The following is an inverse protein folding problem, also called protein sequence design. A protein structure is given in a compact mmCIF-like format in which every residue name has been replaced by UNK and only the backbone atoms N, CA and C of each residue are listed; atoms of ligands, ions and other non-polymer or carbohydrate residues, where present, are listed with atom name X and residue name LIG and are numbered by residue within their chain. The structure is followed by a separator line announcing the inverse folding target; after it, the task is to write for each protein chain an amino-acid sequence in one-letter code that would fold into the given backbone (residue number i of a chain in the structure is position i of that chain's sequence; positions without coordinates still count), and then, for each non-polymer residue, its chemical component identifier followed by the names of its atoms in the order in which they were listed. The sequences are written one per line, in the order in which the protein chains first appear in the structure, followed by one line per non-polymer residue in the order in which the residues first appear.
data_IF_904544912433
#
_entry.id   IF_904544912433
#
_cell.length_a   1.000
_cell.length_b   1.000
_cell.length_c   1.000
_cell.angle_alpha   90.00
_cell.angle_beta   90.00
_cell.angle_gamma   90.00
#
_symmetry.space_group_name_H-M   'P 1'
#
loop_
_entity.id
_entity.type
_entity.pdbx_description
1 polymer ?
#
# COMPACT_ATOMS: atom_id res chain seq x y z
N UNK A 1 -7.41 -18.08 -25.50
CA UNK A 1 -6.72 -18.97 -24.49
C UNK A 1 -7.70 -18.06 -23.15
N UNK A 2 -8.38 -18.61 -22.30
CA UNK A 2 -8.74 -17.73 -21.14
C UNK A 2 -7.66 -17.28 -20.31
N UNK A 3 -7.88 -15.94 -19.70
CA UNK A 3 -6.99 -15.36 -19.13
C UNK A 3 -7.18 -16.05 -17.72
N UNK A 4 -6.16 -17.12 -17.68
CA UNK A 4 -5.87 -17.78 -15.83
C UNK A 4 -5.74 -16.72 -15.07
N UNK A 5 -6.65 -15.62 -13.91
CA UNK A 5 -5.95 -15.00 -12.67
C UNK A 5 -5.18 -15.64 -12.27
N UNK A 6 -4.11 -15.41 -12.05
CA UNK A 6 -3.18 -15.69 -10.91
C UNK A 6 -3.19 -15.28 -9.63
N UNK A 7 -3.63 -15.11 -8.62
CA UNK A 7 -3.29 -15.02 -7.40
C UNK A 7 -2.55 -15.49 -6.33
N UNK A 8 -2.32 -15.20 -5.10
CA UNK A 8 -1.86 -15.72 -4.03
C UNK A 8 -2.52 -15.40 -2.62
N UNK A 9 -2.81 -16.20 -2.21
CA UNK A 9 -3.68 -15.93 -0.75
C UNK A 9 -3.36 -15.91 0.52
N UNK A 10 -3.00 -15.43 1.71
CA UNK A 10 -2.51 -15.59 3.13
C UNK A 10 -1.69 -14.56 3.38
N UNK A 11 -1.34 -13.87 2.69
CA UNK A 11 -0.16 -12.62 2.98
C UNK A 11 -0.46 -11.98 3.77
N UNK A 12 0.90 -11.64 4.60
CA UNK A 12 0.46 -10.77 5.73
C UNK A 12 1.24 -9.35 5.06
N UNK A 13 0.29 -8.79 5.29
CA UNK A 13 0.56 -6.72 4.68
C UNK A 13 0.67 -5.63 5.69
N UNK A 14 1.83 -5.40 6.09
CA UNK A 14 1.44 -4.36 7.18
C UNK A 14 2.30 -2.57 6.39
N UNK A 15 1.28 -1.93 7.17
CA UNK A 15 1.27 -0.23 6.60
C UNK A 15 1.87 0.81 8.11
N UNK A 16 2.09 1.67 7.44
CA UNK A 16 2.51 2.68 8.70
C UNK A 16 2.58 3.78 8.19
N UNK A 17 2.24 4.78 8.76
CA UNK A 17 2.27 6.34 8.01
C UNK A 17 4.21 6.62 8.06
N UNK A 18 4.79 7.52 7.37
CA UNK A 18 5.91 7.81 7.33
C UNK A 18 5.80 9.24 7.73
N UNK A 19 4.90 9.75 6.86
CA UNK A 19 4.65 11.52 7.28
C UNK A 19 3.44 12.12 6.59
N UNK A 20 3.13 13.30 6.67
CA UNK A 20 1.56 13.29 6.50
C UNK A 20 1.00 12.72 4.90
N UNK A 21 1.61 12.66 3.93
CA UNK A 21 1.39 12.93 2.31
C UNK A 21 2.10 10.98 2.00
N UNK A 22 2.77 10.38 2.95
CA UNK A 22 3.28 8.82 2.55
C UNK A 22 2.94 7.84 3.58
N UNK A 23 2.70 6.66 3.11
CA UNK A 23 2.15 5.55 3.66
C UNK A 23 3.06 4.57 3.27
N UNK A 24 4.32 3.98 3.87
CA UNK A 24 4.81 3.00 3.92
C UNK A 24 4.15 1.50 4.30
N UNK A 25 4.06 0.57 2.96
CA UNK A 25 3.67 -0.73 3.03
C UNK A 25 4.48 -1.58 2.76
N UNK A 26 4.64 -2.93 3.36
CA UNK A 26 5.30 -3.72 3.72
C UNK A 26 4.30 -4.92 3.04
N UNK A 27 5.01 -6.62 2.06
CA UNK A 27 4.57 -7.72 2.21
C UNK A 27 5.17 -8.37 2.24
N UNK A 28 4.90 -9.44 2.92
CA UNK A 28 6.07 -10.44 3.45
C UNK A 28 5.57 -11.85 2.65
N UNK A 29 6.51 -11.83 1.82
CA UNK A 29 6.66 -12.82 0.74
C UNK A 29 6.29 -14.87 1.58
N UNK A 30 5.36 -15.03 0.87
CA UNK A 30 5.45 -16.34 1.95
C UNK A 30 6.51 -17.56 1.76
N UNK A 31 6.71 -17.43 0.42
CA UNK A 31 8.50 -18.31 0.19
C UNK A 31 9.57 -17.89 0.62
N UNK A 32 10.00 -19.14 1.64
CA UNK A 32 10.87 -18.95 2.44
C UNK A 32 12.06 -18.38 1.86
N UNK A 33 12.97 -17.19 2.67
CA UNK A 33 14.10 -17.11 1.98
C UNK A 33 13.93 -15.82 0.73
N UNK A 34 12.94 -15.13 0.37
CA UNK A 34 12.50 -14.28 0.12
C UNK A 34 12.20 -13.02 0.28
N UNK A 35 12.86 -11.69 0.41
CA UNK A 35 12.79 -10.07 1.19
C UNK A 35 11.41 -9.86 1.19
N UNK A 36 10.93 -9.28 2.16
CA UNK A 36 9.80 -8.52 1.85
C UNK A 36 9.76 -7.28 0.87
N UNK A 37 8.51 -7.09 0.78
CA UNK A 37 8.52 -6.32 -0.70
C UNK A 37 7.96 -5.01 0.15
N UNK A 38 9.26 -3.75 0.10
CA UNK A 38 8.54 -2.50 0.53
C UNK A 38 8.16 -1.16 -0.38
N UNK A 39 7.08 -0.77 -0.35
CA UNK A 39 6.89 0.36 -1.48
C UNK A 39 6.01 1.22 -0.80
N UNK A 40 6.45 2.51 -1.21
CA UNK A 40 5.51 4.22 -0.76
C UNK A 40 4.22 3.98 -1.78
N UNK A 41 3.07 4.60 -0.93
CA UNK A 41 1.65 4.89 -1.39
C UNK A 41 1.54 6.43 -0.77
N UNK A 42 1.66 7.21 -1.66
CA UNK A 42 1.90 8.49 -1.65
C UNK A 42 0.48 9.45 -2.07
N UNK A 43 0.30 10.27 -1.23
CA UNK A 43 -0.87 11.46 -1.87
C UNK A 43 -0.41 12.43 -2.80
N UNK A 44 -1.47 12.75 -3.64
CA UNK A 44 -0.93 13.53 -5.07
C UNK A 44 -0.36 15.38 -3.88
N UNK A 45 -0.67 15.55 -3.24
CA UNK A 45 -0.51 17.01 -1.92
C UNK A 45 1.07 16.94 -1.85
N UNK A 46 1.95 15.71 -2.14
CA UNK A 46 3.27 15.07 -2.23
C UNK A 46 3.82 15.61 -3.62
N UNK A 47 3.49 15.44 -4.50
CA UNK A 47 4.16 15.41 -6.02
C UNK A 47 2.80 15.60 -6.61
N UNK A 48 3.03 16.63 -8.11
CA UNK A 48 2.15 16.80 -9.01
C UNK A 48 2.01 16.03 -9.96
N UNK A 49 2.38 15.08 -9.77
CA UNK A 49 1.81 13.44 -10.88
C UNK A 49 0.37 13.37 -10.99
N UNK A 50 -0.23 13.46 -12.53
CA UNK A 50 -1.65 13.00 -12.22
C UNK A 50 -1.68 12.00 -13.08
N UNK A 51 -0.82 10.66 -13.41
CA UNK A 51 -0.68 9.54 -13.06
C UNK A 51 -0.95 8.68 -12.21
N UNK A 52 -2.41 7.84 -12.48
CA UNK A 52 -2.67 7.07 -11.23
C UNK A 52 -3.21 7.97 -9.96
N UNK A 53 -3.64 8.62 -10.09
CA UNK A 53 -3.80 9.70 -8.58
C UNK A 53 -4.99 9.14 -8.02
N UNK A 54 -6.31 9.28 -9.12
CA UNK A 54 -7.09 9.15 -7.92
C UNK A 54 -6.98 7.63 -7.40
N UNK A 55 -6.42 6.69 -7.91
CA UNK A 55 -6.25 5.36 -7.20
C UNK A 55 -5.10 5.28 -6.14
N UNK A 56 -3.92 6.18 -5.90
CA UNK A 56 -3.31 6.41 -5.13
C UNK A 56 -4.16 7.28 -4.26
N UNK A 57 -5.00 8.38 -4.73
CA UNK A 57 -5.90 9.13 -3.47
C UNK A 57 -6.53 8.00 -2.20
N UNK A 58 -7.38 7.62 -3.36
CA UNK A 58 -8.24 6.14 -2.89
C UNK A 58 -7.29 5.36 -2.10
N UNK A 59 -6.45 4.73 -2.19
CA UNK A 59 -5.73 3.87 -1.28
C UNK A 59 -5.21 4.42 -0.01
N UNK A 60 -4.75 5.71 -0.23
CA UNK A 60 -4.03 6.89 0.83
C UNK A 60 -5.31 6.62 2.05
N UNK A 61 -6.50 7.41 1.27
CA UNK A 61 -7.33 7.66 1.89
C UNK A 61 -7.98 6.49 2.82
N UNK A 62 -7.70 5.29 2.52
CA UNK A 62 -8.92 4.01 3.28
C UNK A 62 -7.45 3.65 3.60
N UNK A 63 -6.44 3.55 3.42
CA UNK A 63 -4.86 3.17 4.52
C UNK A 63 -5.06 4.47 5.73
N UNK A 64 -5.23 5.67 5.79
CA UNK A 64 -5.19 6.50 6.49
C UNK A 64 -6.18 6.47 7.81
N UNK A 65 -7.74 5.99 7.17
CA UNK A 65 -8.57 5.91 7.81
C UNK A 65 -8.13 4.78 8.77
N UNK A 66 -7.95 3.73 8.59
CA UNK A 66 -7.47 2.24 9.24
C UNK A 66 -6.54 2.51 10.19
N UNK A 67 -5.13 3.70 9.78
CA UNK A 67 -4.32 3.95 10.90
C UNK A 67 -4.99 5.21 11.94
N UNK A 68 -6.01 6.00 11.51
CA UNK A 68 -6.73 6.60 12.60
C UNK A 68 -7.54 6.15 13.21
N UNK A 69 -8.17 4.83 12.73
CA UNK A 69 -9.51 3.99 13.56
C UNK A 69 -8.46 3.43 14.89
N UNK A 70 -6.86 3.33 14.32
CA UNK A 70 -6.25 2.65 15.21
C UNK A 70 -5.29 3.79 16.17
N UNK A 71 -5.66 4.58 16.18
CA UNK A 71 -4.57 5.57 16.99
C UNK A 71 -3.23 5.65 16.66
N UNK A 72 -3.13 5.71 14.99
CA UNK A 72 -1.57 4.69 14.66
C UNK A 72 -1.07 6.31 13.58
N UNK A 73 -2.25 6.98 13.47
CA UNK A 73 -1.68 8.26 12.17
C UNK A 73 -0.86 8.89 12.74
#
# INVERSE_FOLDING_TARGET
MANETKTLAGLNLNFWKQDEHTIHMSIKNPHAGKDSWLTSIEHTDKHEGTQMARTHNNLFRDLKSILEENGKW
#
